data_IF_123268521021
#
_entry.id   IF_123268521021
#
_cell.length_a   1.000
_cell.length_b   1.000
_cell.length_c   1.000
_cell.angle_alpha   90.00
_cell.angle_beta   90.00
_cell.angle_gamma   90.00
#
_symmetry.space_group_name_H-M   'P 1'
#
loop_
_entity.id
_entity.type
_entity.pdbx_description
1 polymer ?
#
# COMPACT_ATOMS: atom_id res chain seq x y z
N UNK A 1 -31.50 17.39 -27.91
CA UNK A 1 -30.38 16.81 -27.00
C UNK A 1 -29.55 16.73 -27.72
N UNK A 2 -28.43 17.40 -27.45
CA UNK A 2 -27.05 17.17 -28.22
C UNK A 2 -26.16 15.81 -27.74
N UNK A 3 -25.48 15.41 -28.67
CA UNK A 3 -25.14 13.74 -28.08
C UNK A 3 -23.84 14.09 -26.74
N UNK A 4 -23.83 15.18 -26.81
CA UNK A 4 -22.79 15.43 -25.12
C UNK A 4 -23.58 15.03 -23.89
N UNK A 5 -24.60 15.80 -24.37
CA UNK A 5 -25.57 15.03 -23.23
C UNK A 5 -26.36 14.01 -23.13
N UNK A 6 -26.13 12.94 -24.02
CA UNK A 6 -26.82 11.85 -24.05
C UNK A 6 -25.95 11.09 -23.33
N UNK A 7 -23.93 11.40 -23.90
CA UNK A 7 -23.00 10.55 -23.32
C UNK A 7 -22.88 11.07 -21.61
N UNK A 8 -23.24 12.34 -21.35
CA UNK A 8 -23.18 12.53 -19.89
C UNK A 8 -23.93 12.12 -19.14
N UNK A 9 -25.29 11.79 -19.32
CA UNK A 9 -26.51 11.47 -18.82
C UNK A 9 -26.15 9.80 -18.31
N UNK A 10 -24.58 9.11 -18.73
CA UNK A 10 -24.77 7.59 -18.87
C UNK A 10 -23.31 7.63 -18.23
N UNK A 11 -22.83 8.82 -17.72
CA UNK A 11 -21.39 8.86 -17.43
C UNK A 11 -21.39 9.17 -15.70
N UNK A 12 -20.76 8.05 -15.09
CA UNK A 12 -20.06 8.16 -13.95
C UNK A 12 -19.52 9.39 -13.47
N UNK A 13 -18.64 10.62 -14.10
CA UNK A 13 -17.70 11.00 -14.28
C UNK A 13 -18.25 12.20 -13.12
N UNK A 14 -17.77 12.03 -11.75
CA UNK A 14 -17.42 12.89 -10.93
C UNK A 14 -16.49 13.98 -10.94
N UNK A 15 -16.84 15.35 -12.01
CA UNK A 15 -16.18 16.81 -11.89
C UNK A 15 -15.63 16.96 -10.71
N UNK A 16 -15.75 17.25 -9.86
CA UNK A 16 -15.68 17.28 -8.35
C UNK A 16 -14.30 16.84 -7.93
N UNK A 17 -13.95 15.67 -8.33
CA UNK A 17 -13.05 14.64 -7.97
C UNK A 17 -12.21 14.68 -8.76
N UNK A 18 -12.43 14.28 -9.81
CA UNK A 18 -11.53 13.86 -10.96
C UNK A 18 -11.13 15.20 -11.50
N UNK A 19 -11.26 16.20 -11.64
CA UNK A 19 -10.52 17.77 -11.65
C UNK A 19 -9.29 17.81 -11.20
N UNK A 20 -10.03 18.13 -9.84
CA UNK A 20 -8.76 18.88 -8.72
C UNK A 20 -7.64 17.53 -8.51
N UNK A 21 -7.97 16.16 -8.98
CA UNK A 21 -7.36 15.31 -9.10
C UNK A 21 -6.14 14.98 -10.13
N UNK A 22 -6.63 15.54 -10.92
CA UNK A 22 -5.87 15.21 -12.19
C UNK A 22 -5.01 16.69 -12.41
N UNK A 23 -5.65 17.56 -11.83
CA UNK A 23 -4.71 18.88 -11.91
C UNK A 23 -3.57 18.76 -11.22
N UNK A 24 -3.69 18.21 -9.89
CA UNK A 24 -2.90 17.63 -8.94
C UNK A 24 -1.65 17.02 -9.67
N UNK A 25 -1.99 15.94 -9.60
CA UNK A 25 -1.37 14.38 -10.73
C UNK A 25 -0.21 15.37 -12.33
N UNK A 26 -1.19 15.95 -12.44
CA UNK A 26 -0.44 16.57 -14.15
C UNK A 26 0.68 17.34 -13.50
N UNK A 27 0.23 18.57 -12.72
CA UNK A 27 0.96 19.60 -11.92
C UNK A 27 2.40 18.92 -11.33
N UNK A 28 2.32 17.70 -10.80
CA UNK A 28 3.34 17.48 -9.82
C UNK A 28 4.09 16.92 -11.05
N UNK A 29 3.74 15.86 -11.92
CA UNK A 29 4.18 15.12 -13.24
C UNK A 29 5.37 16.49 -13.62
N UNK A 30 4.59 17.34 -14.50
CA UNK A 30 5.24 18.06 -15.25
C UNK A 30 6.15 18.81 -14.33
N UNK A 31 6.11 19.09 -13.28
CA UNK A 31 7.26 20.24 -12.42
C UNK A 31 8.36 19.00 -12.39
N UNK A 32 8.02 17.40 -11.79
CA UNK A 32 9.10 17.08 -11.92
C UNK A 32 9.52 16.12 -13.07
N UNK A 33 9.68 16.56 -14.15
CA UNK A 33 10.06 15.99 -15.39
C UNK A 33 10.95 17.37 -15.22
N UNK A 34 10.43 18.44 -15.24
CA UNK A 34 11.44 19.62 -15.87
C UNK A 34 12.41 20.32 -14.92
N UNK A 35 11.94 19.79 -13.80
CA UNK A 35 12.59 20.71 -12.21
C UNK A 35 13.05 19.40 -11.33
N UNK A 36 13.70 18.03 -12.27
CA UNK A 36 14.03 16.53 -11.17
C UNK A 36 14.94 16.92 -9.80
N UNK A 37 15.68 17.81 -9.89
CA UNK A 37 16.64 17.91 -9.24
C UNK A 37 15.80 18.31 -7.85
N UNK A 38 15.56 19.88 -7.96
CA UNK A 38 14.79 20.75 -7.24
C UNK A 38 13.65 20.01 -6.61
N UNK A 39 12.96 19.14 -7.48
CA UNK A 39 11.86 18.44 -6.77
C UNK A 39 12.21 17.42 -5.74
N UNK A 40 13.35 16.76 -5.91
CA UNK A 40 13.87 15.59 -5.07
C UNK A 40 14.23 16.17 -3.91
N UNK A 41 14.83 17.53 -3.95
CA UNK A 41 15.17 17.79 -2.73
C UNK A 41 14.15 18.03 -2.13
N UNK A 42 12.77 18.54 -2.29
CA UNK A 42 11.84 19.47 -1.53
C UNK A 42 10.93 18.19 -0.89
N UNK A 43 11.28 17.38 -1.70
CA UNK A 43 10.63 15.43 -1.33
C UNK A 43 10.82 15.37 -0.57
N UNK A 44 12.25 15.07 -0.29
CA UNK A 44 13.17 14.62 1.14
C UNK A 44 13.02 14.86 1.87
N UNK A 45 13.02 16.36 1.77
CA UNK A 45 12.75 17.44 2.84
C UNK A 45 11.47 16.88 3.34
N UNK A 46 10.44 17.30 2.80
CA UNK A 46 9.13 16.65 3.43
C UNK A 46 9.35 15.24 3.89
N UNK A 47 9.50 14.18 3.10
CA UNK A 47 9.72 12.74 3.46
C UNK A 47 10.65 12.38 5.09
N UNK A 48 11.56 13.39 4.87
CA UNK A 48 12.58 13.39 6.06
C UNK A 48 11.43 14.00 7.53
N UNK A 49 10.65 14.95 6.97
CA UNK A 49 10.52 15.75 8.27
C UNK A 49 9.13 15.00 8.56
N UNK A 50 7.98 14.18 7.89
CA UNK A 50 7.13 12.95 7.68
C UNK A 50 7.69 11.93 8.51
N UNK A 51 9.20 11.52 8.49
CA UNK A 51 9.65 10.57 8.99
C UNK A 51 10.08 10.88 10.73
N UNK A 52 10.92 12.12 10.68
CA UNK A 52 10.92 12.18 12.15
C UNK A 52 9.97 12.38 12.85
N UNK A 53 8.98 13.01 12.84
CA UNK A 53 7.79 13.41 13.63
C UNK A 53 6.44 12.15 13.71
N UNK A 54 6.34 11.97 12.50
CA UNK A 54 4.92 10.99 12.35
C UNK A 54 5.25 9.39 12.35
N UNK A 55 6.56 9.01 12.13
CA UNK A 55 6.75 7.44 12.26
C UNK A 55 6.20 7.00 13.27
N UNK A 56 6.29 7.48 14.80
CA UNK A 56 5.55 6.85 15.48
C UNK A 56 3.78 6.43 15.16
N UNK A 57 3.30 7.64 14.74
CA UNK A 57 1.75 7.36 14.08
C UNK A 57 1.85 6.00 13.24
N UNK A 58 2.35 5.98 12.07
CA UNK A 58 2.52 4.88 11.33
C UNK A 58 2.53 3.40 11.91
N UNK A 59 4.00 3.60 12.92
CA UNK A 59 3.63 2.48 13.88
C UNK A 59 2.56 2.27 14.21
N UNK A 60 2.01 2.87 15.46
CA UNK A 60 0.87 2.49 15.70
C UNK A 60 -0.59 2.16 14.85
N UNK A 61 -0.55 3.02 13.65
CA UNK A 61 -1.13 2.72 12.79
C UNK A 61 -1.61 1.36 12.62
N UNK A 62 -0.46 0.27 11.89
CA UNK A 62 -0.25 -0.85 11.45
C UNK A 62 -0.64 -1.34 12.54
N UNK A 63 -0.11 -1.56 14.02
CA UNK A 63 -0.04 -2.23 15.04
C UNK A 63 -1.50 -1.83 15.07
N UNK A 64 -2.80 -1.01 15.43
CA UNK A 64 -3.59 -1.12 15.74
C UNK A 64 -4.21 -1.93 14.64
N UNK A 65 -4.16 -1.60 13.32
CA UNK A 65 -4.69 -2.28 12.14
C UNK A 65 -4.98 -3.61 12.52
N UNK A 66 -3.81 -4.37 13.08
CA UNK A 66 -3.43 -6.07 12.83
C UNK A 66 -4.06 -6.02 14.22
N UNK A 67 -3.89 -5.58 15.28
CA UNK A 67 -4.96 -5.88 16.39
C UNK A 67 -6.35 -6.21 16.34
N UNK A 68 -6.95 -4.93 15.66
CA UNK A 68 -8.39 -4.92 15.11
C UNK A 68 -8.79 -5.74 14.26
N UNK A 69 -8.01 -6.16 13.59
CA UNK A 69 -8.59 -7.43 12.53
C UNK A 69 -8.11 -8.75 13.38
N UNK A 70 -7.77 -9.16 14.23
CA UNK A 70 -7.27 -10.16 15.16
C UNK A 70 -9.10 -9.67 16.08
N UNK A 71 -9.32 -8.82 16.46
CA UNK A 71 -10.00 -8.95 17.69
C UNK A 71 -11.66 -8.90 17.24
N UNK A 72 -11.70 -8.60 15.81
CA UNK A 72 -12.70 -8.50 14.60
C UNK A 72 -12.83 -10.23 14.43
N UNK A 73 -11.65 -10.83 14.19
CA UNK A 73 -11.86 -12.82 13.92
C UNK A 73 -11.63 -13.19 14.66
N UNK A 74 -11.77 -13.20 16.23
CA UNK A 74 -11.64 -13.68 17.18
C UNK A 74 -13.19 -13.70 18.03
N UNK A 75 -14.09 -12.24 17.53
CA UNK A 75 -14.96 -11.94 18.32
C UNK A 75 -16.55 -12.11 17.92
N UNK A 76 -17.81 -11.82 18.35
CA UNK A 76 -18.50 -11.91 17.58
C UNK A 76 -18.71 -11.59 16.45
N UNK A 77 -17.98 -10.04 16.23
CA UNK A 77 -18.37 -9.70 14.62
C UNK A 77 -17.91 -10.71 13.65
N UNK A 78 -16.76 -11.47 13.60
CA UNK A 78 -15.75 -12.64 12.58
C UNK A 78 -17.27 -13.36 12.24
N UNK A 79 -18.37 -13.83 12.87
CA UNK A 79 -19.30 -14.76 12.54
C UNK A 79 -20.27 -13.51 11.65
N UNK A 80 -20.27 -12.52 11.47
CA UNK A 80 -21.40 -11.44 10.30
C UNK A 80 -20.20 -11.95 8.88
N UNK A 81 -21.86 -12.24 8.24
CA UNK A 81 -21.75 -12.51 7.19
C UNK A 81 -21.45 -11.25 6.06
N UNK A 82 -21.18 -10.57 4.98
CA UNK A 82 -21.14 -9.45 4.51
C UNK A 82 -22.08 -9.69 3.24
N UNK A 83 -23.24 -9.31 3.57
CA UNK A 83 -24.34 -9.40 2.65
C UNK A 83 -25.85 -9.63 3.64
N UNK A 84 -26.52 -10.11 2.53
CA UNK A 84 -27.97 -10.71 3.34
C UNK A 84 -27.63 -11.93 4.15
N UNK A 85 -28.08 -12.47 4.96
CA UNK A 85 -28.17 -13.30 6.23
C UNK A 85 -28.32 -14.86 5.33
N UNK A 86 -28.64 -15.32 4.23
CA UNK A 86 -29.41 -15.88 3.36
C UNK A 86 -28.03 -15.91 2.36
N UNK A 87 -27.48 -14.97 2.15
CA UNK A 87 -26.66 -15.18 0.88
C UNK A 87 -25.34 -15.55 0.39
N UNK A 88 -25.27 -16.52 -0.60
CA UNK A 88 -23.96 -17.18 -0.77
C UNK A 88 -23.04 -17.22 -0.96
N UNK A 89 -21.81 -16.95 -0.69
CA UNK A 89 -20.66 -16.52 -1.53
C UNK A 89 -20.35 -16.24 -3.25
N UNK A 90 -20.39 -15.45 -3.88
CA UNK A 90 -20.46 -15.60 -5.55
C UNK A 90 -19.30 -16.37 -5.72
N UNK A 91 -18.15 -16.32 -5.33
CA UNK A 91 -17.04 -17.20 -5.94
C UNK A 91 -16.78 -18.33 -4.72
N UNK A 92 -16.47 -19.49 -5.06
CA UNK A 92 -16.22 -20.50 -4.56
C UNK A 92 -14.92 -20.24 -3.97
N UNK A 93 -14.79 -20.90 -2.12
CA UNK A 93 -13.43 -20.89 -1.81
C UNK A 93 -12.38 -20.77 -2.19
N UNK A 94 -11.75 -21.41 -3.19
CA UNK A 94 -10.59 -21.89 -3.97
C UNK A 94 -10.34 -20.48 -4.51
N UNK A 95 -11.30 -20.09 -5.50
CA UNK A 95 -11.11 -18.73 -6.67
C UNK A 95 -11.49 -17.95 -5.36
N UNK A 96 -11.77 -17.16 -4.50
CA UNK A 96 -11.82 -16.17 -3.45
C UNK A 96 -10.05 -16.40 -3.25
N UNK A 97 -9.94 -17.37 -2.19
CA UNK A 97 -7.97 -17.45 -1.91
C UNK A 97 -6.70 -16.77 -3.39
N UNK A 98 -7.48 -17.10 -4.55
CA UNK A 98 -6.63 -17.44 -5.99
C UNK A 98 -7.01 -15.72 -6.14
N UNK A 99 -8.06 -15.34 -5.80
CA UNK A 99 -8.33 -13.68 -5.97
C UNK A 99 -7.16 -12.39 -5.25
N UNK A 100 -7.39 -13.30 -4.01
CA UNK A 100 -6.76 -12.33 -2.98
C UNK A 100 -5.28 -12.74 -3.17
N UNK A 101 -4.47 -13.76 -3.70
CA UNK A 101 -3.28 -14.26 -4.16
C UNK A 101 -3.01 -12.84 -5.24
N UNK A 102 -3.66 -13.10 -6.27
CA UNK A 102 -3.18 -12.47 -7.50
C UNK A 102 -3.28 -10.77 -6.99
N UNK A 103 -4.45 -10.25 -6.01
CA UNK A 103 -4.60 -9.06 -5.30
C UNK A 103 -3.41 -8.54 -5.02
N UNK A 104 -2.55 -9.25 -4.32
CA UNK A 104 -1.22 -9.34 -3.42
C UNK A 104 -0.46 -9.43 -4.13
N UNK A 105 -0.15 -10.43 -4.99
CA UNK A 105 0.98 -10.03 -5.42
C UNK A 105 1.31 -9.51 -6.78
N UNK A 106 2.09 -8.15 -6.10
CA UNK A 106 2.40 -6.99 -7.19
C UNK A 106 4.22 -7.03 -7.50
N UNK A 107 4.40 -5.97 -8.76
CA UNK A 107 5.33 -5.78 -8.70
C UNK A 107 6.31 -5.71 -7.51
N UNK A 108 5.41 -5.16 -6.24
CA UNK A 108 6.77 -5.09 -5.30
C UNK A 108 7.13 -6.66 -4.88
N UNK A 109 6.86 -7.34 -4.94
CA UNK A 109 7.22 -8.50 -5.03
C UNK A 109 8.54 -9.37 -5.87
N UNK A 110 8.26 -8.69 -6.93
CA UNK A 110 9.42 -9.03 -7.80
C UNK A 110 10.42 -8.23 -7.59
N UNK A 111 10.28 -6.88 -7.65
CA UNK A 111 11.33 -5.87 -6.73
C UNK A 111 12.12 -5.83 -5.62
N UNK A 112 11.11 -6.46 -4.67
CA UNK A 112 11.77 -5.94 -3.14
C UNK A 112 11.78 -7.41 -2.45
N UNK A 113 11.27 -8.54 -3.34
CA UNK A 113 11.87 -10.22 -2.66
C UNK A 113 13.42 -10.40 -2.75
N UNK A 114 13.68 -9.65 -3.81
CA UNK A 114 15.47 -9.63 -3.63
C UNK A 114 16.19 -8.78 -3.29
N UNK A 115 15.73 -7.22 -3.44
CA UNK A 115 16.76 -6.07 -3.33
C UNK A 115 16.18 -6.01 -1.38
N UNK A 116 15.13 -6.04 -0.96
CA UNK A 116 14.88 -5.67 0.18
C UNK A 116 15.74 -6.56 1.37
N UNK A 117 15.76 -7.96 1.25
CA UNK A 117 16.60 -8.97 2.13
C UNK A 117 17.83 -8.58 2.14
N UNK A 118 18.36 -8.16 0.49
CA UNK A 118 19.89 -8.03 0.46
C UNK A 118 20.63 -6.31 1.27
N UNK A 119 19.56 -5.63 0.80
CA UNK A 119 19.48 -4.31 1.74
C UNK A 119 19.61 -4.40 2.95
N UNK A 120 18.66 -5.50 3.66
CA UNK A 120 18.73 -5.60 5.50
C UNK A 120 20.27 -6.67 5.53
N UNK A 121 20.68 -7.52 4.80
CA UNK A 121 21.92 -7.98 5.19
C UNK A 121 23.31 -7.41 4.87
N UNK A 122 23.35 -6.47 4.20
CA UNK A 122 24.31 -5.02 3.90
C UNK A 122 23.88 -4.14 5.17
N UNK A 123 22.70 -3.47 6.05
CA UNK A 123 22.91 -2.70 6.82
C UNK A 123 24.06 -2.82 8.16
N UNK A 124 24.56 -1.50 8.47
CA UNK A 124 25.49 -1.57 9.50
C UNK A 124 24.97 -1.50 11.06
N UNK A 125 23.98 -1.61 10.70
CA UNK A 125 23.50 -2.33 12.46
C UNK A 125 23.77 -3.72 12.68
N UNK A 126 23.86 -4.52 11.44
CA UNK A 126 24.53 -5.44 11.21
C UNK A 126 25.43 -6.48 11.11
N UNK A 127 26.43 -4.89 10.94
CA UNK A 127 28.01 -5.76 10.38
C UNK A 127 28.83 -6.41 11.59
N UNK A 128 28.42 -6.34 12.84
CA UNK A 128 29.31 -7.10 13.73
C UNK A 128 28.71 -8.48 14.12
N UNK A 129 27.88 -8.84 13.47
CA UNK A 129 27.09 -10.30 13.75
C UNK A 129 27.74 -11.31 12.77
N UNK A 130 28.11 -12.44 13.12
CA UNK A 130 28.08 -13.59 11.90
C UNK A 130 27.02 -13.85 10.82
N UNK A 131 27.77 -14.38 9.82
CA UNK A 131 27.39 -14.51 8.44
C UNK A 131 26.08 -14.79 8.61
N UNK A 132 25.54 -16.40 9.08
CA UNK A 132 24.22 -16.83 9.75
C UNK A 132 23.23 -16.27 10.17
N UNK A 133 23.72 -14.86 10.89
CA UNK A 133 22.84 -14.39 11.91
C UNK A 133 22.63 -13.20 11.09
N UNK A 134 23.28 -12.23 10.60
CA UNK A 134 23.04 -11.18 9.50
C UNK A 134 21.65 -11.90 8.45
N UNK A 135 22.11 -12.90 7.80
CA UNK A 135 21.02 -13.83 6.97
C UNK A 135 20.03 -14.00 7.65
N UNK A 136 20.01 -14.51 8.61
CA UNK A 136 18.48 -14.51 9.41
C UNK A 136 17.95 -13.56 9.61
N UNK A 137 18.69 -12.26 10.41
CA UNK A 137 17.95 -11.11 10.55
C UNK A 137 17.50 -10.32 9.04
N UNK A 138 18.10 -10.21 8.51
CA UNK A 138 17.88 -9.58 7.16
C UNK A 138 16.12 -10.43 6.67
N UNK A 139 16.50 -11.76 6.90
CA UNK A 139 14.80 -12.23 6.29
C UNK A 139 13.96 -12.06 7.37
N UNK A 140 13.91 -11.77 8.82
CA UNK A 140 12.96 -11.60 9.52
C UNK A 140 12.73 -10.26 9.76
N UNK A 141 13.93 -9.13 9.11
CA UNK A 141 13.12 -7.87 8.98
C UNK A 141 12.23 -7.70 7.60
N UNK A 142 12.36 -8.51 6.80
CA UNK A 142 11.87 -8.81 5.51
C UNK A 142 10.33 -9.31 5.16
N UNK A 143 10.57 -10.14 6.64
CA UNK A 143 8.81 -10.71 6.78
C UNK A 143 8.18 -10.02 7.09
N UNK A 144 8.58 -9.12 8.14
CA UNK A 144 7.94 -8.52 8.70
C UNK A 144 7.39 -7.48 8.05
N UNK A 145 8.07 -6.77 7.47
CA UNK A 145 7.32 -5.89 6.08
C UNK A 145 6.11 -6.23 5.12
#
# INVERSE_FOLDING_TARGET
MNILQRALKHSTFKAGIMVPSLIFIITVTVVSSFFPTQTGAILNVVKNWIFVNLNWIYVWSVTIFVIFLLVLTFSKYGAIRLGDDDEKPEHSFFSWISMLFAAGMGIGLMYFGVAEPMSHYTEKAFSGLYQVERARNAQLYTFFH
#
